data_IF_268073156244
#
_entry.id   IF_268073156244
#
_cell.length_a   1.000
_cell.length_b   1.000
_cell.length_c   1.000
_cell.angle_alpha   90.00
_cell.angle_beta   90.00
_cell.angle_gamma   90.00
#
_symmetry.space_group_name_H-M   'P 1'
#
loop_
_entity.id
_entity.type
_entity.pdbx_description
1 polymer ?
#
# COMPACT_ATOMS: atom_id res chain seq x y z
N UNK A 1 37.64 15.75 -29.76
CA UNK A 1 37.31 14.25 -28.91
C UNK A 1 35.99 14.83 -28.10
N UNK A 2 34.86 13.92 -28.94
CA UNK A 2 34.01 14.05 -27.86
C UNK A 2 33.02 12.99 -28.81
N UNK A 3 32.67 11.93 -28.57
CA UNK A 3 31.65 10.54 -28.65
C UNK A 3 31.08 10.46 -27.36
N UNK A 4 29.88 9.91 -27.71
CA UNK A 4 28.95 9.55 -28.80
C UNK A 4 27.30 9.29 -28.10
N UNK A 5 26.07 9.45 -28.04
CA UNK A 5 24.98 9.02 -27.66
C UNK A 5 24.52 7.81 -27.19
N UNK A 6 24.05 7.32 -26.22
CA UNK A 6 22.75 6.54 -26.61
C UNK A 6 21.53 6.66 -25.15
N UNK A 7 20.35 6.56 -25.23
CA UNK A 7 19.01 6.55 -24.94
C UNK A 7 19.09 4.81 -24.34
N UNK A 8 18.18 4.31 -23.43
CA UNK A 8 17.04 2.72 -23.14
C UNK A 8 17.32 3.03 -21.66
N UNK A 9 15.81 3.02 -21.22
CA UNK A 9 15.10 2.28 -20.47
C UNK A 9 15.43 1.18 -19.30
N UNK A 10 14.74 1.08 -18.49
CA UNK A 10 14.63 -0.22 -16.84
C UNK A 10 14.95 0.44 -16.08
N UNK A 11 14.05 1.10 -14.90
CA UNK A 11 12.98 -0.24 -14.14
C UNK A 11 11.61 0.30 -13.84
N UNK A 12 10.67 0.01 -15.20
CA UNK A 12 9.58 -0.62 -14.73
C UNK A 12 9.60 -2.10 -14.75
N UNK A 13 9.57 -2.24 -13.49
CA UNK A 13 9.30 -3.52 -12.61
C UNK A 13 9.50 -3.75 -11.21
N UNK A 14 8.92 -3.26 -10.40
CA UNK A 14 8.47 -3.81 -9.14
C UNK A 14 6.58 -3.42 -9.15
N UNK A 15 5.92 -3.47 -10.07
CA UNK A 15 4.57 -3.36 -9.88
C UNK A 15 3.93 -4.91 -10.43
N UNK A 16 3.47 -5.25 -9.20
CA UNK A 16 2.11 -6.22 -9.04
C UNK A 16 1.54 -6.34 -7.73
N UNK A 17 0.10 -6.10 -7.75
CA UNK A 17 -1.38 -6.79 -7.08
C UNK A 17 -0.96 -6.94 -5.46
N UNK A 18 -0.87 -5.36 -4.77
CA UNK A 18 -2.08 -5.55 -3.55
C UNK A 18 -3.05 -4.58 -4.27
N UNK A 19 -4.11 -4.31 -4.87
CA UNK A 19 -5.63 -3.98 -4.71
C UNK A 19 -5.32 -3.65 -3.71
N UNK A 20 -5.26 -1.85 -2.96
CA UNK A 20 -5.67 -1.30 -1.91
C UNK A 20 -4.20 -0.99 -0.62
N UNK A 21 -3.17 -0.36 -1.70
CA UNK A 21 -1.93 -0.06 -0.78
C UNK A 21 -1.95 1.38 -1.31
N UNK A 22 -2.52 2.36 -0.56
CA UNK A 22 -2.49 3.75 -1.20
C UNK A 22 -0.78 4.02 -0.44
N UNK A 23 0.29 4.49 -0.65
CA UNK A 23 0.90 5.63 -0.45
C UNK A 23 0.64 6.52 0.93
N UNK A 24 1.53 6.12 1.97
CA UNK A 24 0.60 7.48 2.86
C UNK A 24 1.72 8.47 3.01
N UNK A 25 1.29 9.65 2.49
CA UNK A 25 1.89 10.94 2.08
C UNK A 25 1.18 11.54 1.00
N UNK A 26 0.38 11.04 -0.21
CA UNK A 26 0.07 11.95 -1.14
C UNK A 26 -1.50 12.70 -0.54
N UNK A 27 -1.36 13.59 0.40
CA UNK A 27 -2.00 14.76 0.27
C UNK A 27 -2.37 15.36 -1.07
N UNK A 28 -3.49 14.19 -2.01
CA UNK A 28 -3.87 15.21 -3.11
C UNK A 28 -4.26 13.75 -4.59
N UNK A 29 -4.11 12.58 -4.03
CA UNK A 29 -5.15 11.97 -4.96
C UNK A 29 -6.04 11.29 -5.01
N UNK A 30 -6.95 11.64 -6.23
CA UNK A 30 -8.69 11.30 -6.24
C UNK A 30 -8.96 10.32 -5.68
N UNK A 31 -9.74 9.79 -4.66
CA UNK A 31 -10.25 8.04 -4.83
C UNK A 31 -10.29 7.52 -5.50
N UNK A 32 -9.49 6.37 -5.34
CA UNK A 32 -9.19 4.87 -6.18
C UNK A 32 -10.60 5.06 -6.92
N UNK A 33 -10.77 6.00 -8.20
CA UNK A 33 -11.81 5.21 -9.30
C UNK A 33 -11.57 3.66 -10.07
N UNK A 34 -11.81 2.88 -9.08
CA UNK A 34 -12.09 1.66 -10.67
C UNK A 34 -13.14 2.62 -11.64
N UNK A 35 -12.94 1.89 -12.94
CA UNK A 35 -13.76 1.97 -13.96
C UNK A 35 -15.39 1.64 -13.39
N UNK A 36 -16.42 2.72 -13.39
CA UNK A 36 -17.90 2.09 -13.01
C UNK A 36 -17.75 2.78 -11.25
N UNK A 37 -16.63 2.89 -10.85
CA UNK A 37 -17.48 3.46 -9.50
C UNK A 37 -17.59 4.93 -9.29
N UNK A 38 -18.95 4.97 -8.29
CA UNK A 38 -19.82 6.13 -8.07
C UNK A 38 -19.30 6.65 -6.84
N UNK A 39 -18.08 7.32 -6.52
CA UNK A 39 -17.79 7.89 -5.15
C UNK A 39 -18.13 8.84 -4.35
N UNK A 40 -19.08 8.88 -3.16
CA UNK A 40 -18.60 10.10 -2.25
C UNK A 40 -17.61 9.91 -1.21
N UNK A 41 -17.27 11.96 -1.25
CA UNK A 41 -16.03 12.01 -0.48
C UNK A 41 -16.29 12.83 0.19
N UNK A 42 -16.13 12.70 1.50
CA UNK A 42 -16.20 14.20 2.32
C UNK A 42 -14.38 14.51 2.53
N UNK A 43 -13.96 15.35 2.81
CA UNK A 43 -12.72 16.32 2.80
C UNK A 43 -12.90 16.91 4.14
N UNK A 44 -12.66 16.64 4.99
CA UNK A 44 -12.49 17.73 6.36
C UNK A 44 -10.69 18.36 6.82
N UNK A 45 -10.81 19.46 7.52
CA UNK A 45 -9.22 19.85 7.73
C UNK A 45 -8.78 18.44 8.59
N UNK A 46 -9.03 17.67 9.26
CA UNK A 46 -8.49 16.56 9.97
C UNK A 46 -8.74 15.10 10.00
N UNK A 47 -9.86 14.83 8.62
CA UNK A 47 -10.57 14.11 8.29
C UNK A 47 -10.68 13.79 7.27
N UNK A 48 -10.56 12.76 6.68
CA UNK A 48 -11.15 12.16 4.73
C UNK A 48 -12.17 11.07 5.52
N UNK A 49 -13.30 10.76 4.39
CA UNK A 49 -13.98 9.84 4.12
C UNK A 49 -14.08 9.54 2.69
N UNK A 50 -14.39 8.46 2.02
CA UNK A 50 -15.13 8.00 0.88
C UNK A 50 -14.92 6.96 1.12
N UNK A 51 -16.50 6.81 0.29
CA UNK A 51 -17.30 5.66 -0.08
C UNK A 51 -17.79 5.65 -1.47
N UNK A 52 -17.96 4.55 -2.26
CA UNK A 52 -17.88 4.41 -3.42
C UNK A 52 -18.16 2.62 -3.82
N UNK A 53 -19.29 2.36 -4.69
CA UNK A 53 -19.55 1.13 -5.15
C UNK A 53 -19.17 1.26 -6.45
N UNK A 54 -18.52 -0.24 -6.46
CA UNK A 54 -18.73 -0.33 -8.28
C UNK A 54 -19.44 -0.93 -9.13
N UNK A 55 -19.08 -1.32 -10.85
CA UNK A 55 -20.31 -2.15 -10.97
C UNK A 55 -20.69 -3.55 -10.88
N UNK A 56 -19.78 -4.43 -9.67
CA UNK A 56 -20.38 -5.62 -9.35
C UNK A 56 -20.75 -5.12 -7.82
N UNK A 57 -21.72 -3.91 -7.51
CA UNK A 57 -22.21 -3.48 -6.75
C UNK A 57 -21.31 -3.82 -4.99
N UNK A 58 -19.71 -4.23 -5.13
CA UNK A 58 -18.81 -4.16 -4.33
C UNK A 58 -18.77 -2.67 -3.62
N UNK A 59 -18.69 -2.67 -2.19
CA UNK A 59 -18.64 -1.26 -1.46
C UNK A 59 -17.11 -1.18 -1.05
N UNK A 60 -16.59 0.19 -1.69
CA UNK A 60 -15.18 0.21 -1.39
C UNK A 60 -15.44 2.06 -0.69
N UNK A 61 -14.32 1.84 0.10
CA UNK A 61 -14.26 2.46 1.27
C UNK A 61 -13.21 3.04 2.07
N UNK A 62 -12.96 4.37 2.37
CA UNK A 62 -11.49 4.65 3.13
C UNK A 62 -11.67 5.86 3.99
N UNK A 63 -11.19 5.96 4.88
CA UNK A 63 -11.14 6.23 6.12
C UNK A 63 -9.84 7.09 6.58
N UNK A 64 -9.20 8.17 6.67
CA UNK A 64 -8.52 8.51 7.48
C UNK A 64 -9.09 9.92 8.53
N UNK A 65 -8.04 9.87 9.87
CA UNK A 65 -8.46 10.39 10.89
C UNK A 65 -7.26 11.16 11.75
N UNK A 66 -6.81 12.37 11.49
CA UNK A 66 -6.14 12.84 12.33
C UNK A 66 -6.63 13.04 14.08
N UNK A 67 -5.75 12.69 15.34
CA UNK A 67 -6.18 13.08 16.16
C UNK A 67 -5.05 13.29 17.29
N UNK A 68 -4.59 13.49 18.32
CA UNK A 68 -4.04 13.78 19.74
C UNK A 68 -2.86 14.54 18.62
N UNK A 69 -3.45 15.25 18.75
CA UNK A 69 -2.47 16.58 17.54
C UNK A 69 -1.75 17.36 18.94
N UNK A 70 -0.59 17.80 19.47
CA UNK A 70 -0.03 18.55 20.70
C UNK A 70 1.11 19.11 20.05
N UNK A 71 1.04 19.55 19.15
CA UNK A 71 1.65 20.56 18.48
C UNK A 71 3.66 20.18 18.04
N UNK A 72 3.62 19.32 18.52
CA UNK A 72 5.17 18.39 18.10
C UNK A 72 4.88 16.69 17.64
N UNK A 73 3.49 16.86 18.02
CA UNK A 73 3.19 15.31 16.86
C UNK A 73 1.50 15.05 16.93
N UNK A 74 1.53 14.25 16.45
CA UNK A 74 0.50 13.58 15.72
C UNK A 74 0.18 12.07 15.30
N UNK A 75 -1.32 11.84 16.10
CA UNK A 75 -1.53 10.22 15.49
C UNK A 75 -2.50 10.72 14.30
N UNK A 76 -2.48 9.68 13.62
CA UNK A 76 -3.18 8.99 12.29
C UNK A 76 -3.89 7.94 12.35
N UNK A 77 -4.74 7.68 12.27
CA UNK A 77 -5.77 6.44 11.94
C UNK A 77 -6.14 6.31 10.11
N UNK A 78 -5.99 5.25 9.65
CA UNK A 78 -6.44 4.67 8.32
C UNK A 78 -7.26 3.71 8.21
N UNK A 79 -8.12 3.57 7.20
CA UNK A 79 -8.48 2.08 7.19
C UNK A 79 -8.97 2.32 5.45
N UNK A 80 -8.97 1.20 5.38
CA UNK A 80 -9.51 0.93 3.80
C UNK A 80 -10.27 -0.19 3.72
N UNK A 81 -11.30 -0.07 2.42
CA UNK A 81 -12.16 -1.62 2.17
C UNK A 81 -12.15 -1.32 0.79
N UNK A 82 -12.38 -2.47 0.52
CA UNK A 82 -11.77 -2.96 -1.47
C UNK A 82 -13.11 -4.31 -1.68
N UNK A 83 -12.70 -4.66 -2.79
CA UNK A 83 -13.72 -5.85 -3.33
C UNK A 83 -13.09 -6.90 -2.73
N UNK A 84 -14.41 -7.93 -2.38
CA UNK A 84 -13.97 -9.60 -1.93
C UNK A 84 -13.62 -9.57 -0.06
N UNK A 85 -14.23 -8.03 0.43
CA UNK A 85 -13.65 -8.16 1.70
C UNK A 85 -12.09 -7.68 2.22
N UNK A 86 -11.35 -7.12 0.96
CA UNK A 86 -9.79 -7.01 1.24
C UNK A 86 -10.35 -5.57 1.86
N UNK A 87 -8.98 -5.39 2.75
CA UNK A 87 -9.08 -3.92 3.99
C UNK A 87 -8.31 -4.34 4.74
N UNK A 88 -7.87 -3.12 5.41
CA UNK A 88 -7.15 -2.90 6.49
C UNK A 88 -7.40 -1.64 7.45
N UNK A 89 -6.69 -1.90 8.49
CA UNK A 89 -6.29 -0.61 9.37
C UNK A 89 -5.04 -0.33 9.22
N UNK A 90 -4.49 1.50 9.94
CA UNK A 90 -3.47 1.41 9.82
C UNK A 90 -3.15 2.56 10.87
N UNK A 91 -2.17 2.71 12.14
CA UNK A 91 -1.96 3.72 13.11
C UNK A 91 -0.88 4.28 12.90
N UNK A 92 -0.58 5.38 12.57
CA UNK A 92 0.51 6.49 12.60
C UNK A 92 1.30 6.73 13.81
N UNK A 93 2.14 7.37 14.11
CA UNK A 93 2.37 8.29 14.69
C UNK A 93 3.57 9.06 14.22
N UNK A 94 3.56 10.80 13.99
CA UNK A 94 4.12 11.59 13.36
C UNK A 94 4.67 12.64 14.55
N UNK A 95 6.11 12.92 14.38
CA UNK A 95 6.76 13.66 15.23
C UNK A 95 7.91 14.36 14.87
N UNK A 96 7.64 15.57 15.71
CA UNK A 96 8.78 16.59 15.20
C UNK A 96 10.44 15.46 15.93
N UNK A 97 11.56 15.60 14.55
CA UNK A 97 12.39 14.72 15.36
C UNK A 97 13.69 15.22 15.40
N UNK A 98 14.70 14.81 16.73
CA UNK A 98 15.57 15.96 16.81
C UNK A 98 15.12 16.98 18.04
N UNK A 99 14.13 16.57 19.01
CA UNK A 99 13.88 18.24 20.20
C UNK A 99 13.59 18.95 19.21
N UNK A 100 12.99 19.51 17.84
CA UNK A 100 12.29 20.08 17.23
C UNK A 100 11.15 21.14 17.92
N UNK A 101 10.83 22.18 18.43
CA UNK A 101 9.51 22.60 18.27
C UNK A 101 8.51 23.30 17.66
N UNK A 102 7.10 23.50 18.09
CA UNK A 102 6.30 23.95 17.23
C UNK A 102 6.96 25.57 16.38
N UNK A 103 7.27 26.23 17.64
CA UNK A 103 8.37 27.69 16.90
C UNK A 103 9.39 27.06 16.24
N UNK A 104 10.16 26.10 16.03
CA UNK A 104 10.76 25.87 15.09
C UNK A 104 10.51 26.09 13.49
N UNK A 105 9.43 24.99 13.14
CA UNK A 105 8.66 25.21 12.33
C UNK A 105 8.58 26.55 11.53
N UNK A 106 8.29 27.56 12.54
CA UNK A 106 7.49 29.26 11.75
C UNK A 106 8.80 29.77 11.97
N UNK A 107 9.98 29.62 12.38
CA UNK A 107 11.65 30.28 12.59
C UNK A 107 12.56 29.94 11.76
N UNK A 108 12.81 28.40 11.48
CA UNK A 108 13.90 27.89 10.64
C UNK A 108 12.61 26.49 9.80
N UNK A 109 11.65 26.46 9.31
CA UNK A 109 10.92 25.50 8.35
C UNK A 109 12.19 24.56 7.52
N UNK A 110 12.82 25.29 6.79
CA UNK A 110 14.19 24.63 6.19
C UNK A 110 14.77 23.30 7.02
N UNK A 111 15.26 23.43 8.46
CA UNK A 111 15.66 22.39 9.51
C UNK A 111 15.12 21.55 9.46
N UNK A 112 13.40 21.78 9.41
CA UNK A 112 12.45 20.81 10.70
C UNK A 112 12.49 19.32 9.52
N UNK A 113 12.65 18.17 10.55
CA UNK A 113 12.11 16.79 10.32
C UNK A 113 11.00 16.21 10.86
N UNK A 114 10.23 15.66 10.32
CA UNK A 114 9.21 14.63 10.66
C UNK A 114 9.35 13.48 10.95
N UNK A 115 9.74 13.17 11.75
CA UNK A 115 10.03 10.93 11.74
C UNK A 115 8.47 10.81 11.88
N UNK A 116 8.47 9.53 11.31
CA UNK A 116 6.99 8.78 11.21
C UNK A 116 7.36 7.11 11.63
N UNK A 117 6.12 7.00 12.40
CA UNK A 117 6.22 5.18 12.62
C UNK A 117 4.79 4.88 12.49
N UNK A 118 4.67 3.63 11.70
CA UNK A 118 2.91 3.29 11.66
C UNK A 118 3.14 1.45 11.89
N UNK A 119 2.06 1.17 12.44
CA UNK A 119 1.57 -0.28 12.11
C UNK A 119 0.26 -0.58 11.05
N UNK A 120 -0.12 -1.29 10.77
CA UNK A 120 -0.63 -1.58 9.91
C UNK A 120 -1.49 -3.16 10.02
N UNK A 121 -2.32 -3.73 9.72
CA UNK A 121 -3.03 -5.02 9.77
C UNK A 121 -4.06 -5.10 8.39
N UNK A 122 -3.45 -5.79 7.50
CA UNK A 122 -4.34 -5.90 6.25
C UNK A 122 -4.61 -6.86 5.98
N UNK A 123 -5.86 -7.11 5.23
CA UNK A 123 -6.43 -8.55 4.55
C UNK A 123 -6.46 -8.24 2.73
N UNK A 124 -6.21 -9.13 2.35
CA UNK A 124 -6.91 -9.49 0.86
C UNK A 124 -8.47 -9.79 0.20
N UNK A 125 -8.59 -9.93 -1.01
CA UNK A 125 -9.58 -10.71 -1.51
C UNK A 125 -9.72 -12.29 -0.72
N UNK A 126 -8.46 -12.60 -0.98
CA UNK A 126 -8.42 -14.22 -0.62
C UNK A 126 -8.31 -14.71 0.89
N UNK A 127 -8.91 -13.79 1.53
CA UNK A 127 -8.72 -14.05 3.39
C UNK A 127 -7.26 -13.79 3.60
N UNK A 128 -6.28 -13.98 3.00
CA UNK A 128 -4.90 -13.87 3.74
C UNK A 128 -4.56 -12.47 4.37
N UNK A 129 -3.99 -12.35 5.78
CA UNK A 129 -3.84 -11.07 6.34
C UNK A 129 -2.01 -11.27 6.65
N UNK A 130 -2.01 -10.06 6.62
CA UNK A 130 -0.58 -9.59 6.70
C UNK A 130 -0.39 -7.94 7.74
N UNK A 131 0.71 -8.33 8.59
CA UNK A 131 0.96 -6.79 9.53
C UNK A 131 2.13 -6.53 8.99
N UNK A 132 2.67 -5.10 8.87
CA UNK A 132 3.26 -4.75 8.52
C UNK A 132 3.81 -3.08 9.58
N UNK A 133 5.19 -3.54 9.86
CA UNK A 133 5.24 -2.43 10.48
C UNK A 133 6.53 -1.20 9.66
N UNK A 134 6.25 0.10 9.78
CA UNK A 134 7.38 0.63 9.62
C UNK A 134 7.82 2.13 10.28
N UNK A 135 8.68 2.78 9.24
CA UNK A 135 9.30 3.67 9.82
C UNK A 135 9.79 4.76 8.88
N UNK A 136 9.81 5.98 8.81
CA UNK A 136 10.32 7.08 7.75
C UNK A 136 10.14 8.62 8.48
N UNK A 137 11.33 9.55 7.46
CA UNK A 137 11.26 10.19 8.01
C UNK A 137 11.42 11.31 6.79
N UNK A 138 11.22 12.53 7.05
CA UNK A 138 10.81 13.62 6.28
C UNK A 138 11.33 14.84 6.47
N UNK A 139 11.65 15.80 5.44
CA UNK A 139 11.94 17.08 5.63
C UNK A 139 11.77 17.66 4.25
N UNK A 140 11.72 19.12 3.90
CA UNK A 140 11.16 20.12 3.17
C UNK A 140 11.52 19.28 1.52
N UNK A 141 12.34 18.74 1.11
CA UNK A 141 12.04 18.30 -0.10
C UNK A 141 12.73 17.14 -0.32
N UNK A 142 12.80 16.16 0.92
CA UNK A 142 13.32 14.99 0.69
C UNK A 142 12.65 13.72 1.92
N UNK A 143 11.99 12.80 1.58
CA UNK A 143 11.72 11.52 2.84
C UNK A 143 12.29 10.27 2.21
N UNK A 144 11.97 9.23 3.07
CA UNK A 144 12.24 8.01 2.93
C UNK A 144 11.52 7.39 3.79
N UNK A 145 11.09 6.23 3.56
CA UNK A 145 10.16 4.80 4.56
C UNK A 145 10.85 3.49 4.41
N UNK A 146 10.77 3.15 5.35
CA UNK A 146 11.47 1.58 5.49
C UNK A 146 9.83 0.86 5.99
N UNK A 147 9.87 -0.24 5.97
CA UNK A 147 8.92 -0.99 6.43
C UNK A 147 9.10 -2.39 5.82
N UNK A 148 8.66 -3.41 7.20
CA UNK A 148 8.53 -5.22 7.15
C UNK A 148 7.07 -5.40 7.25
N UNK A 149 6.77 -5.79 6.74
CA UNK A 149 5.54 -7.09 6.12
C UNK A 149 5.92 -8.43 6.88
N UNK A 150 4.95 -9.22 7.38
CA UNK A 150 4.58 -10.75 7.73
C UNK A 150 3.10 -10.61 7.62
N UNK A 151 3.17 -12.23 6.91
CA UNK A 151 2.28 -12.83 6.86
C UNK A 151 1.31 -13.51 8.58
N UNK A 152 0.44 -13.24 8.53
CA UNK A 152 -0.31 -13.93 9.76
C UNK A 152 -1.34 -14.89 9.78
N UNK A 153 -1.45 -15.35 8.39
CA UNK A 153 -2.13 -16.51 7.78
C UNK A 153 -1.19 -17.36 7.28
N UNK A 154 -1.95 -18.64 6.85
CA UNK A 154 -1.36 -19.64 6.73
C UNK A 154 -0.94 -20.15 5.63
N UNK A 155 -0.32 -20.80 4.71
CA UNK A 155 -0.32 -20.81 3.30
C UNK A 155 -1.71 -21.38 2.56
N UNK A 156 -2.00 -20.69 1.57
CA UNK A 156 -2.85 -21.22 0.68
C UNK A 156 -2.28 -22.17 -0.50
N UNK A 157 -2.88 -23.07 -0.86
CA UNK A 157 -2.85 -23.21 -1.91
C UNK A 157 -3.32 -22.89 -3.04
N UNK A 158 -2.52 -22.40 -4.26
CA UNK A 158 -3.40 -21.66 -5.58
C UNK A 158 -2.89 -22.11 -6.64
N UNK A 159 -2.38 -23.32 -6.60
CA UNK A 159 -2.44 -24.57 -7.85
C UNK A 159 -2.18 -25.60 -7.36
N UNK A 160 -2.79 -26.74 -8.46
CA UNK A 160 -1.87 -28.15 -8.58
C UNK A 160 -1.86 -28.72 -9.90
N UNK A 161 -0.41 -28.77 -10.14
CA UNK A 161 -0.25 -29.43 -11.46
C UNK A 161 0.00 -30.79 -11.64
N UNK A 162 -0.98 -31.09 -12.37
CA UNK A 162 -0.77 -32.96 -12.74
C UNK A 162 -0.10 -32.72 -14.31
N UNK A 163 0.84 -33.55 -14.51
CA UNK A 163 1.19 -34.06 -15.67
C UNK A 163 1.52 -35.41 -15.84
N UNK A 164 0.17 -35.73 -16.99
CA UNK A 164 0.07 -36.97 -17.16
C UNK A 164 0.81 -37.23 -18.64
N UNK A 165 1.81 -38.18 -18.53
CA UNK A 165 2.50 -38.59 -19.70
C UNK A 165 1.75 -40.03 -20.10
N UNK A 166 1.61 -40.23 -21.08
CA UNK A 166 1.06 -41.28 -22.13
C UNK A 166 1.70 -41.50 -22.95
N UNK A 167 2.67 -43.31 -22.71
CA UNK A 167 3.72 -43.78 -23.39
C UNK A 167 2.59 -45.05 -24.03
N UNK A 168 2.33 -44.99 -25.70
CA UNK A 168 1.60 -46.06 -25.79
C UNK A 168 2.50 -46.93 -26.64
N UNK A 169 2.59 -48.19 -25.61
CA UNK A 169 3.73 -49.46 -26.18
C UNK A 169 3.13 -50.27 -27.07
N UNK A 170 3.60 -49.83 -28.81
CA UNK A 170 2.50 -50.95 -29.58
C UNK A 170 3.67 -51.90 -29.56
N UNK A 171 3.40 -53.29 -29.33
CA UNK A 171 3.69 -54.76 -29.97
C UNK A 171 3.46 -55.28 -31.10
N UNK A 172 4.02 -55.74 -31.48
CA UNK A 172 3.30 -56.83 -32.54
C UNK A 172 3.73 -58.58 -32.27
N UNK A 173 2.53 -59.31 -31.83
CA UNK A 173 2.74 -60.59 -31.53
C UNK A 173 3.33 -61.37 -32.80
N UNK A 174 4.17 -62.05 -32.09
CA UNK A 174 5.36 -62.59 -32.90
C UNK A 174 5.06 -64.08 -33.01
N UNK A 175 4.05 -64.23 -34.30
CA UNK A 175 3.70 -65.54 -34.79
C UNK A 175 4.57 -66.70 -34.86
N UNK A 176 4.67 -67.49 -34.03
CA UNK A 176 5.38 -68.47 -33.66
C UNK A 176 6.89 -69.19 -34.41
#
# INVERSE_FOLDING_TARGET
MKRSLLSVALSAALVQGAWAQSNPGESGQPPIATDGSIPVTYVGSNARVSLGVNDDLDVLGELMFVFGEDGDSAWLTEAWLGQGGAGGIKLDYHWLWGGMSVEDTMSRPEQVKVAKAFLAVDQNPFKDRKVSLGFGMEREHSFWDLYLSRAITDERQIGIDTLIDNVLLSGMEGDR
#
